data_IF_920041618740
#
_entry.id   IF_920041618740
#
_cell.length_a   1.000
_cell.length_b   1.000
_cell.length_c   1.000
_cell.angle_alpha   90.00
_cell.angle_beta   90.00
_cell.angle_gamma   90.00
#
_symmetry.space_group_name_H-M   'P 1'
#
loop_
_entity.id
_entity.type
_entity.pdbx_description
1 polymer ?
#
# COMPACT_ATOMS: atom_id res chain seq x y z
N UNK A 1 -16.05 5.95 2.30
CA UNK A 1 -15.06 6.62 2.21
C UNK A 1 -13.69 5.55 1.77
N UNK A 2 -13.42 4.54 1.66
CA UNK A 2 -12.51 3.31 1.50
C UNK A 2 -12.81 4.05 -0.35
N UNK A 3 -14.00 4.03 -0.88
CA UNK A 3 -14.08 4.35 -1.96
C UNK A 3 -13.58 5.47 -2.81
N UNK A 4 -13.74 6.65 -2.49
CA UNK A 4 -13.01 8.09 -2.46
C UNK A 4 -11.50 7.77 -2.11
N UNK A 5 -10.59 6.82 -1.60
CA UNK A 5 -9.65 6.85 -1.12
C UNK A 5 -8.99 5.96 -2.29
N UNK A 6 -9.79 4.85 -2.71
CA UNK A 6 -9.38 3.91 -4.24
C UNK A 6 -9.40 4.74 -4.99
N UNK A 7 -10.36 5.58 -5.41
CA UNK A 7 -10.31 6.81 -6.85
C UNK A 7 -8.78 7.26 -6.92
N UNK A 8 -8.56 8.06 -5.18
CA UNK A 8 -7.23 8.66 -5.45
C UNK A 8 -6.15 7.86 -5.55
N UNK A 9 -5.82 6.84 -5.15
CA UNK A 9 -4.63 6.00 -5.21
C UNK A 9 -4.85 5.65 -6.99
N UNK A 10 -6.14 5.17 -7.42
CA UNK A 10 -6.00 4.97 -8.91
C UNK A 10 -5.56 6.18 -9.56
N UNK A 11 -5.86 7.19 -9.27
CA UNK A 11 -5.24 8.46 -10.16
C UNK A 11 -3.78 8.46 -10.44
N UNK A 12 -3.30 8.13 -8.88
CA UNK A 12 -2.00 8.67 -8.66
C UNK A 12 -0.80 7.31 -9.20
N UNK A 13 -1.76 6.21 -9.39
CA UNK A 13 -1.42 4.81 -10.32
C UNK A 13 -1.18 5.58 -11.06
N UNK A 14 -1.96 5.59 -11.98
CA UNK A 14 -2.39 5.34 -13.43
C UNK A 14 -1.49 6.85 -13.56
N UNK A 15 -1.01 8.07 -12.93
CA UNK A 15 -0.13 8.92 -13.75
C UNK A 15 1.07 8.37 -13.48
N UNK A 16 1.85 7.35 -12.48
CA UNK A 16 2.81 7.09 -12.37
C UNK A 16 2.92 6.03 -13.73
N UNK A 17 2.04 4.95 -14.06
CA UNK A 17 2.15 4.14 -14.64
C UNK A 17 2.62 4.64 -16.02
N UNK A 18 1.81 5.50 -16.65
CA UNK A 18 1.97 6.25 -17.87
C UNK A 18 2.89 6.55 -17.73
N UNK A 19 3.65 7.79 -16.88
CA UNK A 19 5.07 8.46 -17.03
C UNK A 19 6.50 7.49 -16.92
N UNK A 20 5.86 5.98 -16.54
CA UNK A 20 6.89 5.69 -16.57
C UNK A 20 7.15 4.11 -17.34
N UNK A 21 5.98 4.44 -18.29
CA UNK A 21 5.49 3.38 -19.18
C UNK A 21 5.11 1.79 -18.89
N UNK A 22 4.90 1.50 -17.72
CA UNK A 22 4.16 0.59 -17.00
C UNK A 22 2.61 -0.23 -17.67
N UNK A 23 3.05 -1.26 -18.22
CA UNK A 23 1.47 -1.97 -17.91
C UNK A 23 0.81 -2.01 -16.74
N UNK A 24 -0.28 -1.98 -16.30
CA UNK A 24 -0.96 -2.10 -15.26
C UNK A 24 -1.62 -3.99 -15.78
N UNK A 25 -1.50 -4.58 -16.11
CA UNK A 25 -2.20 -6.20 -16.30
C UNK A 25 -2.86 -6.37 -14.93
N UNK A 26 -3.42 -7.42 -14.75
CA UNK A 26 -4.27 -7.93 -13.79
C UNK A 26 -2.81 -9.01 -12.71
N UNK A 27 -1.82 -9.10 -13.20
CA UNK A 27 -0.80 -9.57 -12.10
C UNK A 27 -0.03 -8.99 -11.63
N UNK A 28 0.30 -7.45 -12.58
CA UNK A 28 0.66 -6.57 -11.85
C UNK A 28 0.56 -6.08 -10.34
N UNK A 29 -0.82 -6.13 -10.08
CA UNK A 29 -1.38 -5.56 -8.70
C UNK A 29 -0.87 -6.47 -7.39
N UNK A 30 -0.76 -7.92 -8.11
CA UNK A 30 -0.63 -8.75 -6.86
C UNK A 30 0.96 -8.81 -6.55
N UNK A 31 1.85 -8.86 -7.81
CA UNK A 31 3.31 -8.55 -8.15
C UNK A 31 3.57 -7.07 -7.35
N UNK A 32 3.28 -6.20 -7.41
CA UNK A 32 3.27 -5.06 -6.69
C UNK A 32 2.78 -5.15 -4.83
N UNK A 33 1.87 -5.41 -4.86
CA UNK A 33 1.81 -6.16 -3.49
C UNK A 33 2.75 -6.94 -2.83
N UNK A 34 3.67 -7.72 -3.20
CA UNK A 34 4.41 -8.63 -2.69
C UNK A 34 5.88 -7.80 -3.02
N UNK A 35 6.19 -6.49 -3.41
CA UNK A 35 6.98 -5.72 -3.58
C UNK A 35 6.91 -4.84 -2.72
N UNK A 36 5.77 -4.08 -1.81
CA UNK A 36 5.52 -3.35 -0.91
C UNK A 36 5.48 -3.92 0.53
N UNK A 37 5.11 -4.92 0.47
CA UNK A 37 5.35 -5.80 1.93
C UNK A 37 6.79 -6.17 1.69
N UNK A 38 7.61 -6.62 0.84
CA UNK A 38 9.17 -6.64 1.02
C UNK A 38 9.74 -5.10 1.23
N UNK A 39 9.10 -4.35 0.89
CA UNK A 39 9.49 -2.60 1.35
C UNK A 39 9.18 -2.35 2.60
N UNK A 40 8.16 -2.61 3.28
CA UNK A 40 7.64 -2.58 4.54
C UNK A 40 8.61 -3.47 5.40
N UNK A 41 8.44 -4.81 5.19
CA UNK A 41 9.82 -5.88 5.75
C UNK A 41 11.08 -4.90 6.29
N UNK A 42 11.36 -4.43 4.68
CA UNK A 42 12.96 -4.11 5.19
C UNK A 42 13.11 -3.10 5.70
N UNK A 43 11.84 -1.93 5.66
CA UNK A 43 11.85 -0.68 6.84
C UNK A 43 11.73 -1.18 8.29
N UNK A 44 10.92 -1.88 8.67
CA UNK A 44 10.84 -2.48 9.71
C UNK A 44 11.97 -3.33 10.34
N UNK A 45 12.63 -3.95 9.86
CA UNK A 45 14.07 -4.85 9.85
C UNK A 45 14.83 -3.37 10.68
N UNK A 46 15.25 -2.52 9.87
CA UNK A 46 15.97 -1.47 10.05
C UNK A 46 15.59 -0.70 11.23
N UNK A 47 14.41 -0.19 11.63
CA UNK A 47 13.48 0.38 13.01
C UNK A 47 14.01 -0.35 13.69
N UNK A 48 13.74 -1.75 13.72
CA UNK A 48 13.69 -2.78 14.77
C UNK A 48 15.01 -3.54 15.21
N UNK A 49 16.17 -2.14 14.37
CA UNK A 49 17.76 -3.00 14.69
C UNK A 49 17.99 -4.36 14.48
N UNK A 50 17.44 -4.91 13.11
CA UNK A 50 17.72 -6.05 12.59
C UNK A 50 18.15 -6.06 11.18
N UNK A 51 18.27 -4.89 10.56
CA UNK A 51 18.83 -4.06 9.72
C UNK A 51 19.81 -3.07 9.48
N UNK A 52 20.49 -3.28 9.07
CA UNK A 52 21.78 -1.81 8.69
C UNK A 52 20.94 -0.45 8.80
N UNK A 53 21.09 0.67 9.19
CA UNK A 53 20.83 1.77 9.52
C UNK A 53 20.91 3.08 8.44
N UNK A 54 21.59 2.42 7.59
CA UNK A 54 22.50 2.87 6.70
C UNK A 54 22.76 4.48 7.10
N UNK A 55 22.63 5.01 8.21
CA UNK A 55 23.42 6.61 8.71
C UNK A 55 21.83 7.21 9.09
N UNK A 56 20.75 6.36 8.98
CA UNK A 56 19.37 6.87 8.85
C UNK A 56 19.22 7.12 10.67
N UNK A 57 18.80 8.17 11.22
CA UNK A 57 18.27 8.57 12.42
C UNK A 57 17.00 7.38 12.92
N UNK A 58 16.57 7.18 14.29
CA UNK A 58 15.59 6.88 14.49
C UNK A 58 13.98 7.30 13.94
N UNK A 59 14.11 8.96 13.37
CA UNK A 59 13.34 9.44 13.15
C UNK A 59 12.94 8.98 11.63
N UNK A 60 13.99 9.12 10.87
CA UNK A 60 13.69 8.94 8.83
C UNK A 60 13.46 7.79 9.43
N UNK A 61 13.90 6.06 10.09
CA UNK A 61 13.47 5.00 9.94
C UNK A 61 12.26 4.85 10.40
N UNK A 62 11.68 5.78 11.77
CA UNK A 62 10.06 5.62 11.40
C UNK A 62 9.14 6.08 10.56
N UNK A 63 9.69 7.32 9.79
CA UNK A 63 9.42 7.93 8.38
C UNK A 63 9.12 6.63 7.47
N UNK A 64 10.26 6.25 7.18
CA UNK A 64 10.39 5.67 6.15
C UNK A 64 9.15 4.40 6.60
N UNK A 65 9.21 3.52 7.75
CA UNK A 65 8.45 2.61 7.60
C UNK A 65 7.05 2.94 7.52
N UNK A 66 6.55 3.87 8.11
CA UNK A 66 4.98 4.96 8.08
C UNK A 66 4.43 5.14 5.90
N UNK A 67 6.04 5.88 5.72
CA UNK A 67 5.38 5.43 3.99
C UNK A 67 5.49 4.05 2.88
N UNK A 68 6.50 3.35 3.48
CA UNK A 68 6.16 2.05 2.74
C UNK A 68 4.56 1.53 3.34
N UNK A 69 4.36 1.43 4.53
CA UNK A 69 3.23 0.97 4.98
C UNK A 69 1.82 1.96 4.57
N UNK A 70 2.42 3.17 4.04
CA UNK A 70 0.81 3.69 2.87
C UNK A 70 1.06 2.94 1.97
N UNK A 71 2.18 2.83 0.89
CA UNK A 71 2.09 2.49 -0.27
C UNK A 71 1.48 0.74 0.00
N UNK A 72 1.97 0.30 1.14
CA UNK A 72 1.16 -1.39 1.03
C UNK A 72 -0.78 -0.95 0.75
N UNK A 73 -0.69 0.06 1.53
CA UNK A 73 -2.12 0.13 1.91
C UNK A 73 -3.05 0.64 0.48
N UNK A 74 -1.89 1.82 0.11
CA UNK A 74 -2.26 1.88 -1.65
C UNK A 74 -2.49 0.95 -2.52
N UNK A 75 -1.77 -0.23 -2.45
CA UNK A 75 -1.49 -1.08 -3.39
C UNK A 75 -2.88 -1.99 -3.32
N UNK A 76 -3.33 -2.50 -1.92
CA UNK A 76 -4.34 -3.28 -1.40
C UNK A 76 -5.63 -2.56 -2.12
N UNK A 77 -5.58 -1.41 -1.49
CA UNK A 77 -6.75 -0.71 -2.39
C UNK A 77 -6.92 -0.68 -4.03
N UNK A 78 -5.82 -0.66 -4.80
CA UNK A 78 -5.53 -0.14 -5.65
C UNK A 78 -6.47 -1.81 -6.94
N UNK A 79 -5.84 -3.38 -5.89
CA UNK A 79 -5.99 -4.43 -6.35
C UNK A 79 -7.49 -4.55 -6.35
N UNK A 80 -8.16 -4.24 -4.91
CA UNK A 80 -9.68 -4.23 -4.36
C UNK A 80 -10.69 -3.35 -5.49
N UNK A 81 -10.09 -2.10 -6.09
CA UNK A 81 -10.31 -1.14 -7.10
C UNK A 81 -10.44 -1.91 -8.68
N UNK A 82 -9.25 -2.36 -8.94
CA UNK A 82 -9.21 -3.33 -10.25
C UNK A 82 -9.70 -4.54 -10.03
N UNK A 83 -9.52 -4.79 -9.01
CA UNK A 83 -11.04 -6.21 -8.98
C UNK A 83 -12.50 -6.26 -9.00
N UNK A 84 -12.71 -4.66 -8.85
CA UNK A 84 -14.75 -4.72 -8.25
C UNK A 84 -14.46 -5.47 -6.72
N UNK A 85 -14.34 -5.43 -5.83
CA UNK A 85 -14.41 -5.54 -4.45
C UNK A 85 -15.12 -4.52 -4.00
N UNK A 86 -16.06 -4.95 -3.03
CA UNK A 86 -16.76 -3.81 -2.01
C UNK A 86 -15.64 -4.09 -0.72
N UNK A 87 -14.73 -3.61 -0.55
CA UNK A 87 -14.00 -3.98 0.76
C UNK A 87 -14.92 -3.45 2.19
N UNK A 88 -15.90 -2.11 1.82
CA UNK A 88 -16.04 -1.67 3.12
C UNK A 88 -16.98 -2.91 3.61
N UNK A 89 -18.21 -3.33 2.66
CA UNK A 89 -18.91 -4.49 3.37
C UNK A 89 -18.08 -5.57 3.59
N UNK A 90 -16.89 -6.19 2.86
CA UNK A 90 -16.17 -7.34 3.61
C UNK A 90 -15.99 -6.87 5.19
N UNK A 91 -15.29 -5.50 5.32
CA UNK A 91 -14.50 -5.52 6.59
C UNK A 91 -15.98 -5.41 7.68
N UNK A 92 -17.04 -5.01 7.52
CA UNK A 92 -18.09 -4.74 8.03
C UNK A 92 -18.21 -6.51 8.26
N UNK A 93 -18.69 -6.96 7.20
CA UNK A 93 -19.37 -8.39 7.24
C UNK A 93 -18.07 -9.47 8.39
N UNK A 94 -16.57 -9.23 7.95
CA UNK A 94 -15.70 -9.85 8.63
C UNK A 94 -15.03 -9.69 10.15
N UNK A 95 -15.07 -8.39 9.86
CA UNK A 95 -14.39 -7.46 11.35
C UNK A 95 -15.33 -6.97 12.44
N UNK A 96 -16.63 -6.96 11.82
CA UNK A 96 -17.97 -6.32 12.67
C UNK A 96 -18.08 -5.08 13.03
N UNK A 97 -17.30 -4.23 12.00
CA UNK A 97 -17.42 -2.86 12.74
C UNK A 97 -17.76 -2.08 11.17
N UNK A 98 -18.29 -0.72 10.79
CA UNK A 98 -18.26 -0.01 9.63
C UNK A 98 -17.41 1.18 10.05
N UNK A 99 -16.07 0.61 8.31
CA UNK A 99 -15.20 1.72 8.46
C UNK A 99 -15.92 2.78 7.86
N UNK A 100 -15.68 3.67 8.54
CA UNK A 100 -15.65 5.48 8.24
C UNK A 100 -17.22 5.91 8.83
N UNK A 101 -17.53 5.33 9.99
CA UNK A 101 -18.44 5.93 11.06
C UNK A 101 -17.58 6.89 11.65
#
# INVERSE_FOLDING_TARGET
MLSQLMLQFEHASQKYAKENGIERDPDWYVLKLQEEVGEVTQAWNRSSGRGRSKGKTQEEMRQDLSDETADLLGHVLLLAHNSGLDLEASIKRKWRFEPGV
#
